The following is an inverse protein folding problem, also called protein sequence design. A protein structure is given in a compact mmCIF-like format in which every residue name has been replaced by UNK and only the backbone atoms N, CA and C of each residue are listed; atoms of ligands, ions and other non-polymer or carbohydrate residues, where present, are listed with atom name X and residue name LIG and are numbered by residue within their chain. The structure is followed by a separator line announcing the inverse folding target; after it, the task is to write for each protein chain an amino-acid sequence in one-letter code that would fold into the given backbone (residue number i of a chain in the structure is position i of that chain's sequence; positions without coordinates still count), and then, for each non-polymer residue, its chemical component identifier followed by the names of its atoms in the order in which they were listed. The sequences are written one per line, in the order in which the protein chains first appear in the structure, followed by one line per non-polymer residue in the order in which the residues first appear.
data_IF_339854605689
#
_entry.id   IF_339854605689
#
_cell.length_a   1.000
_cell.length_b   1.000
_cell.length_c   1.000
_cell.angle_alpha   90.00
_cell.angle_beta   90.00
_cell.angle_gamma   90.00
#
_symmetry.space_group_name_H-M   'P 1'
#
loop_
_entity.id
_entity.type
_entity.pdbx_description
1 polymer ?
#
# COMPACT_ATOMS: atom_id res chain seq x y z
N UNK A 1 -13.83 35.63 -41.28
CA UNK A 1 -14.14 35.18 -39.69
C UNK A 1 -12.83 34.52 -39.73
N UNK A 2 -12.66 34.51 -38.08
CA UNK A 2 -11.51 33.90 -37.54
C UNK A 2 -12.17 33.09 -36.27
N UNK A 3 -11.77 32.00 -36.08
CA UNK A 3 -12.46 31.55 -34.82
C UNK A 3 -10.94 30.97 -33.95
N UNK A 4 -11.51 31.01 -32.85
CA UNK A 4 -9.89 30.85 -31.60
C UNK A 4 -10.16 29.02 -31.48
N UNK A 5 -8.92 28.50 -31.25
CA UNK A 5 -8.37 27.34 -30.99
C UNK A 5 -7.60 27.04 -30.29
N UNK A 6 -7.85 26.30 -28.70
CA UNK A 6 -7.17 26.61 -27.83
C UNK A 6 -7.17 24.92 -27.75
N UNK A 7 -6.03 24.05 -27.26
CA UNK A 7 -5.98 23.08 -26.47
C UNK A 7 -4.96 23.36 -25.51
N UNK A 8 -4.56 22.33 -23.90
CA UNK A 8 -4.57 22.63 -23.06
C UNK A 8 -3.63 21.31 -22.52
N UNK A 9 -2.56 21.00 -22.79
CA UNK A 9 -1.17 19.77 -22.67
C UNK A 9 -1.22 20.37 -21.31
N UNK A 10 -1.27 19.09 -20.49
CA UNK A 10 -0.64 18.79 -18.88
C UNK A 10 0.77 17.52 -18.73
N UNK A 11 1.22 17.30 -17.83
CA UNK A 11 1.62 16.27 -17.73
C UNK A 11 1.24 15.72 -16.87
N UNK A 12 1.98 13.64 -17.72
CA UNK A 12 1.44 12.59 -17.36
C UNK A 12 1.21 12.47 -15.87
N UNK A 13 0.26 11.52 -15.49
CA UNK A 13 0.43 11.02 -14.00
C UNK A 13 1.55 9.49 -13.49
N UNK A 14 1.96 9.59 -12.99
CA UNK A 14 2.87 8.77 -12.50
C UNK A 14 3.29 8.19 -11.46
N UNK A 15 3.25 6.75 -10.86
CA UNK A 15 3.79 6.20 -9.87
C UNK A 15 4.90 5.53 -9.41
N UNK A 16 5.50 5.63 -8.59
CA UNK A 16 6.52 4.92 -8.61
C UNK A 16 7.16 4.58 -7.06
N UNK A 17 7.44 3.37 -6.52
CA UNK A 17 7.81 2.34 -5.82
C UNK A 17 8.61 3.13 -5.13
N UNK A 18 8.62 3.95 -3.70
CA UNK A 18 9.24 4.16 -2.60
C UNK A 18 10.16 3.29 -1.75
N UNK A 19 9.11 2.38 -0.94
CA UNK A 19 9.24 1.22 0.01
C UNK A 19 8.41 0.51 -0.56
N UNK A 20 8.65 -1.05 0.39
CA UNK A 20 7.40 -2.05 0.02
C UNK A 20 7.14 -2.63 2.06
N UNK A 21 5.90 -2.96 1.83
CA UNK A 21 5.55 -3.51 2.81
C UNK A 21 6.32 -4.58 3.56
N UNK A 22 7.05 -5.15 4.42
CA UNK A 22 7.60 -5.80 5.47
C UNK A 22 6.94 -6.10 6.89
N UNK A 23 6.69 -7.39 7.19
CA UNK A 23 6.18 -7.68 8.45
C UNK A 23 7.15 -8.13 9.12
N UNK A 24 8.26 -8.32 8.45
CA UNK A 24 9.27 -8.86 9.56
C UNK A 24 9.04 -10.31 10.25
N UNK A 25 9.94 -10.89 10.98
CA UNK A 25 9.50 -12.21 11.21
C UNK A 25 8.90 -12.23 12.33
N UNK A 26 7.69 -13.28 12.78
CA UNK A 26 6.49 -13.28 13.19
C UNK A 26 6.70 -15.02 13.69
N UNK A 27 5.90 -14.99 14.68
CA UNK A 27 5.24 -16.63 15.35
C UNK A 27 4.15 -16.77 14.78
N UNK A 28 3.71 -17.74 14.48
CA UNK A 28 2.15 -18.28 14.71
C UNK A 28 1.64 -18.94 15.83
N UNK A 29 0.54 -18.99 16.10
CA UNK A 29 0.09 -19.56 17.51
C UNK A 29 -0.07 -21.01 17.77
N UNK A 30 0.26 -22.03 18.65
CA UNK A 30 0.04 -22.94 18.86
C UNK A 30 -1.34 -23.43 18.61
N UNK A 31 -2.28 -23.11 19.30
CA UNK A 31 -4.43 -22.88 19.05
C UNK A 31 -4.77 -21.98 18.99
N UNK A 32 -5.65 -21.74 18.11
CA UNK A 32 -6.03 -20.40 18.07
C UNK A 32 -5.51 -19.67 17.09
N UNK A 33 -6.30 -18.59 16.79
CA UNK A 33 -5.39 -17.50 16.00
C UNK A 33 -5.33 -16.08 16.51
N UNK A 34 -4.77 -15.22 15.59
CA UNK A 34 -3.96 -13.99 16.31
C UNK A 34 -3.85 -13.25 14.96
N UNK A 35 -3.63 -12.15 15.35
CA UNK A 35 -3.38 -10.90 14.05
C UNK A 35 -1.73 -9.89 14.12
N UNK A 36 -1.16 -9.83 13.10
CA UNK A 36 -0.35 -8.96 12.71
C UNK A 36 -0.86 -7.58 12.13
N UNK A 37 -0.80 -6.75 12.14
CA UNK A 37 -1.18 -5.61 11.63
C UNK A 37 0.02 -4.30 11.42
N UNK A 38 0.09 -3.58 10.22
CA UNK A 38 1.12 -2.28 10.28
C UNK A 38 -0.23 -1.29 9.48
N UNK A 39 -0.23 -0.56 10.55
CA UNK A 39 -1.19 0.96 9.90
C UNK A 39 -0.62 1.64 9.28
N UNK A 40 -1.46 2.39 8.71
CA UNK A 40 -0.24 3.74 7.41
C UNK A 40 0.38 4.24 8.13
N UNK A 41 0.55 4.59 9.54
CA UNK A 41 1.64 5.09 10.20
C UNK A 41 2.67 4.73 10.68
N UNK A 42 2.78 3.21 10.22
CA UNK A 42 3.80 2.64 10.53
C UNK A 42 3.77 2.12 12.27
N UNK A 43 2.89 1.99 12.80
CA UNK A 43 2.45 1.27 14.14
C UNK A 43 2.29 -0.06 13.80
N UNK A 44 3.03 -1.08 14.73
CA UNK A 44 2.57 -2.48 14.75
C UNK A 44 1.75 -2.98 15.78
N UNK A 45 0.30 -3.48 15.67
CA UNK A 45 -0.20 -3.53 16.57
C UNK A 45 0.00 -5.81 16.45
N UNK A 46 0.14 -6.48 17.53
CA UNK A 46 -0.02 -8.06 17.64
C UNK A 46 -1.35 -8.58 18.83
N UNK A 47 -1.92 -9.29 17.75
CA UNK A 47 -3.03 -10.06 18.82
C UNK A 47 -2.88 -11.08 18.59
N UNK A 48 -3.66 -12.26 20.07
CA UNK A 48 -3.86 -13.57 19.62
C UNK A 48 -2.70 -14.08 20.37
N UNK A 49 -2.89 -15.05 21.49
CA UNK A 49 -1.77 -15.96 22.06
C UNK A 49 -0.68 -16.50 21.40
N UNK A 50 0.54 -16.67 21.85
CA UNK A 50 1.48 -17.40 20.36
C UNK A 50 2.30 -16.13 19.39
N UNK A 51 0.58 -15.19 19.17
CA UNK A 51 1.67 -14.85 18.03
C UNK A 51 2.53 -13.52 18.62
N UNK A 52 3.71 -13.23 18.00
CA UNK A 52 4.83 -12.35 18.39
C UNK A 52 5.41 -11.89 17.52
N UNK A 53 5.76 -10.86 16.62
CA UNK A 53 6.39 -10.11 16.27
C UNK A 53 8.34 -10.05 17.06
N UNK A 54 9.18 -10.75 15.91
CA UNK A 54 10.70 -10.78 16.43
C UNK A 54 11.47 -9.23 16.16
N UNK A 55 12.43 -9.03 16.41
CA UNK A 55 12.71 -8.30 16.43
C UNK A 55 13.86 -7.72 15.22
N UNK A 56 13.79 -8.89 14.74
CA UNK A 56 15.33 -9.43 13.60
C UNK A 56 15.40 -8.47 12.33
N UNK A 57 13.65 -8.22 12.18
CA UNK A 57 13.83 -7.38 10.80
C UNK A 57 12.60 -6.27 11.62
N UNK A 58 12.96 -4.81 10.80
CA UNK A 58 12.12 -4.07 11.52
C UNK A 58 10.46 -4.07 10.28
N UNK A 59 9.37 -3.65 10.79
CA UNK A 59 8.45 -3.87 9.93
C UNK A 59 8.27 -2.22 9.57
N UNK A 60 8.10 -2.26 8.00
CA UNK A 60 7.86 -0.93 7.07
C UNK A 60 6.33 -1.44 6.33
N UNK A 61 5.87 0.02 5.96
CA UNK A 61 5.31 0.71 5.33
C UNK A 61 5.76 0.52 3.78
N UNK A 62 4.55 0.09 2.54
CA UNK A 62 4.87 0.18 1.31
C UNK A 62 4.87 1.47 1.36
N UNK A 63 5.19 2.08 0.48
CA UNK A 63 5.27 4.10 -0.35
C UNK A 63 5.26 3.98 -1.60
N UNK A 64 4.50 5.12 -2.38
CA UNK A 64 4.85 5.16 -3.93
C UNK A 64 4.39 6.83 -3.76
N UNK A 65 5.33 7.11 -4.42
CA UNK A 65 5.59 8.47 -4.90
C UNK A 65 4.50 8.84 -5.87
N UNK A 66 3.52 9.69 -6.19
CA UNK A 66 2.83 9.82 -7.41
C UNK A 66 3.21 11.45 -7.55
N UNK A 67 3.20 11.47 -9.16
CA UNK A 67 3.55 12.97 -9.50
C UNK A 67 2.60 13.12 -10.71
N UNK A 68 2.49 14.60 -11.27
CA UNK A 68 1.69 14.85 -12.24
C UNK A 68 1.47 16.57 -12.56
N UNK A 69 0.59 16.63 -12.93
CA UNK A 69 0.12 18.16 -13.48
C UNK A 69 -0.56 18.83 -11.93
N UNK A 70 -0.42 19.71 -11.38
CA UNK A 70 -0.73 20.70 -10.26
C UNK A 70 -2.10 20.97 -10.49
N UNK A 71 -3.02 20.54 -9.36
CA UNK A 71 -4.10 20.79 -9.25
C UNK A 71 -5.16 20.08 -9.82
N UNK A 72 -4.87 19.40 -10.88
CA UNK A 72 -5.34 18.03 -11.45
C UNK A 72 -6.14 17.02 -10.29
N UNK A 73 -6.70 16.74 -10.66
CA UNK A 73 -7.75 15.56 -9.87
C UNK A 73 -7.26 14.47 -10.34
N UNK A 74 -7.62 13.26 -9.24
CA UNK A 74 -6.25 12.07 -9.90
C UNK A 74 -7.36 11.04 -8.69
N UNK A 75 -7.53 9.64 -9.28
CA UNK A 75 -7.52 8.37 -8.46
C UNK A 75 -6.69 7.94 -8.15
N UNK A 76 -6.33 7.50 -6.92
CA UNK A 76 -5.54 6.13 -6.28
C UNK A 76 -6.24 4.84 -5.69
N UNK A 77 -6.02 4.47 -6.56
CA UNK A 77 -6.24 2.68 -6.04
C UNK A 77 -5.58 1.83 -5.50
N UNK A 78 -6.14 1.28 -4.05
CA UNK A 78 -5.42 0.87 -3.28
C UNK A 78 -5.96 -0.98 -3.50
N UNK A 79 -5.48 -2.25 -3.60
CA UNK A 79 -6.58 -3.00 -3.55
C UNK A 79 -7.01 -3.27 -2.20
N UNK A 80 -7.70 -3.53 -2.03
CA UNK A 80 -8.50 -4.13 -0.53
C UNK A 80 -7.89 -5.32 -0.12
N UNK A 81 -7.24 -6.29 -1.19
CA UNK A 81 -6.65 -7.10 0.08
C UNK A 81 -5.73 -7.66 -1.26
N UNK A 82 -4.23 -8.58 -0.82
CA UNK A 82 -3.49 -9.05 -1.88
C UNK A 82 -3.07 -10.08 -1.42
N UNK A 83 -2.91 -11.42 -2.19
CA UNK A 83 -2.47 -12.79 -1.05
C UNK A 83 -0.70 -12.78 -1.67
N UNK A 84 -0.41 -13.30 -0.06
CA UNK A 84 1.34 -13.59 -0.14
C UNK A 84 1.09 -15.52 -0.99
N UNK A 85 2.29 -15.57 -1.33
CA UNK A 85 2.37 -17.62 -1.63
C UNK A 85 3.71 -17.73 -0.55
N UNK A 86 3.18 -18.98 -0.24
CA UNK A 86 4.01 -19.55 0.79
C UNK A 86 4.41 -20.68 0.94
N UNK A 87 4.74 -21.72 1.97
CA UNK A 87 4.97 -22.91 1.82
C UNK A 87 3.34 -23.27 1.97
N UNK A 88 3.26 -24.79 1.46
CA UNK A 88 1.71 -25.17 1.75
C UNK A 88 0.41 -24.14 1.72
N UNK A 89 0.79 -23.05 0.76
CA UNK A 89 -0.47 -22.14 0.62
C UNK A 89 -0.25 -20.66 0.64
N UNK A 90 -1.37 -19.94 1.08
CA UNK A 90 -1.51 -18.97 1.04
C UNK A 90 -2.08 -17.33 2.48
N UNK A 91 -1.75 -16.34 2.20
CA UNK A 91 -1.84 -15.63 3.29
C UNK A 91 -2.19 -13.94 2.38
N UNK A 92 -3.42 -13.96 3.41
CA UNK A 92 -4.21 -12.67 2.51
C UNK A 92 -4.02 -11.93 3.46
N UNK A 93 -3.31 -10.98 3.39
CA UNK A 93 -2.93 -9.30 3.10
C UNK A 93 -4.26 -8.46 3.46
N UNK A 94 -4.95 -8.15 4.13
CA UNK A 94 -5.81 -6.94 4.25
C UNK A 94 -5.62 -5.07 4.07
N UNK A 95 -5.21 -4.53 3.10
CA UNK A 95 -4.69 -3.34 3.19
C UNK A 95 -5.49 -2.43 3.82
N UNK A 96 -4.49 -1.13 4.72
CA UNK A 96 -5.58 0.27 5.17
C UNK A 96 -4.24 1.10 4.56
N UNK A 97 -4.84 1.73 4.07
CA UNK A 97 -4.18 2.89 3.24
C UNK A 97 -4.28 4.54 3.92
N UNK A 98 -3.15 5.35 3.53
CA UNK A 98 -3.07 6.83 3.96
C UNK A 98 -2.93 7.34 2.29
N UNK A 99 -3.68 8.36 1.66
CA UNK A 99 -3.55 8.93 0.58
C UNK A 99 -3.77 7.91 -0.48
N UNK A 100 -4.94 7.23 -0.58
CA UNK A 100 -5.83 6.61 -1.47
C UNK A 100 -7.17 6.84 -1.70
N UNK A 101 -7.55 6.79 -2.69
CA UNK A 101 -9.31 7.87 -3.27
C UNK A 101 -9.04 8.75 -4.30
N UNK A 102 -10.14 9.54 -3.71
CA UNK A 102 -9.79 10.81 -5.06
C UNK A 102 -8.83 11.69 -4.19
N UNK A 103 -7.84 12.08 -4.92
CA UNK A 103 -6.62 13.24 -4.30
C UNK A 103 -6.43 14.52 -5.23
N UNK A 104 -6.25 15.81 -4.93
CA UNK A 104 -6.09 16.45 -6.06
C UNK A 104 -4.84 16.75 -5.86
N UNK A 105 -3.77 16.97 -6.55
CA UNK A 105 -2.71 17.29 -6.73
C UNK A 105 -1.93 18.67 -6.29
N UNK A 106 -1.09 18.60 -5.35
CA UNK A 106 -1.23 20.26 -5.03
C UNK A 106 -0.17 20.94 -5.77
N UNK A 107 -0.73 22.46 -6.17
CA UNK A 107 0.10 23.28 -7.28
C UNK A 107 -1.32 23.89 -8.12
N UNK A 108 -0.85 24.16 -8.72
CA UNK A 108 -1.73 24.68 -10.02
C UNK A 108 -1.08 24.36 -11.32
N UNK A 109 -1.74 24.45 -12.34
CA UNK A 109 -1.64 24.08 -14.52
C UNK A 109 -0.66 24.84 -14.64
N UNK A 110 0.29 23.82 -15.16
CA UNK A 110 2.06 24.75 -15.47
C UNK A 110 2.91 24.19 -14.03
N UNK A 111 2.53 23.68 -13.13
CA UNK A 111 3.42 22.98 -12.47
C UNK A 111 2.95 21.33 -11.93
N UNK A 112 4.86 20.64 -11.46
CA UNK A 112 4.30 19.64 -10.97
C UNK A 112 3.90 19.99 -9.49
N UNK A 113 2.90 18.53 -9.72
CA UNK A 113 1.88 18.52 -8.41
C UNK A 113 2.69 16.88 -7.68
N UNK A 114 2.50 16.72 -6.73
CA UNK A 114 3.06 15.84 -5.83
C UNK A 114 2.41 15.50 -4.61
N UNK A 115 2.02 13.81 -4.48
CA UNK A 115 1.36 13.18 -3.74
C UNK A 115 2.13 12.34 -3.14
N UNK A 116 1.53 11.18 -2.11
CA UNK A 116 2.21 10.01 -1.70
C UNK A 116 0.98 9.54 -1.10
N UNK A 117 0.89 7.93 -1.41
CA UNK A 117 0.19 6.53 -0.51
C UNK A 117 1.07 5.79 -0.05
N UNK A 118 0.57 5.88 0.93
CA UNK A 118 1.16 4.86 2.03
C UNK A 118 0.23 3.81 2.14
N UNK A 119 0.61 2.55 2.21
CA UNK A 119 0.12 1.28 2.54
C UNK A 119 0.66 0.61 3.75
N UNK A 120 -0.21 -0.14 4.82
CA UNK A 120 -0.51 -0.64 5.78
C UNK A 120 -1.01 -2.18 5.12
N UNK A 121 -0.76 -3.33 6.22
CA UNK A 121 -1.69 -4.22 6.34
C UNK A 121 -1.59 -5.12 7.35
N UNK A 122 -2.98 -5.76 7.74
CA UNK A 122 -3.05 -6.86 8.23
C UNK A 122 -2.91 -8.01 8.02
N UNK A 123 -2.39 -9.15 8.65
CA UNK A 123 -2.61 -10.86 8.20
C UNK A 123 -3.20 -11.50 9.45
N UNK A 124 -3.97 -12.60 9.47
CA UNK A 124 -4.53 -13.39 10.43
C UNK A 124 -3.12 -14.40 10.18
N UNK A 125 -3.04 -15.03 11.20
CA UNK A 125 -2.10 -16.21 11.23
C UNK A 125 -2.95 -17.50 12.36
N UNK A 126 -2.89 -18.53 12.02
CA UNK A 126 -3.84 -19.51 12.83
C UNK A 126 -2.38 -20.78 12.96
N UNK A 127 -2.89 -22.02 13.93
CA UNK A 127 -2.01 -23.07 14.33
C UNK A 127 -1.40 -24.05 13.00
N UNK A 128 -2.35 -23.55 11.51
CA UNK A 128 -1.97 -24.81 10.42
C UNK A 128 -1.49 -23.80 9.26
N UNK A 129 -0.90 -21.85 9.66
CA UNK A 129 -0.36 -21.31 9.04
C UNK A 129 1.44 -22.01 8.48
N UNK A 130 1.45 -22.63 7.62
CA UNK A 130 3.07 -22.94 7.25
C UNK A 130 4.00 -21.76 8.18
N UNK A 131 5.19 -22.55 8.23
CA UNK A 131 6.48 -21.84 8.51
C UNK A 131 7.19 -21.72 7.78
N UNK A 132 7.73 -20.39 7.30
CA UNK A 132 8.58 -20.01 6.13
C UNK A 132 8.34 -19.03 5.83
N UNK A 133 8.84 -18.34 4.32
CA UNK A 133 8.70 -16.98 3.46
C UNK A 133 7.44 -17.19 2.68
N UNK A 134 6.14 -15.77 2.79
CA UNK A 134 5.55 -15.50 2.34
C UNK A 134 5.70 -14.06 1.74
N UNK A 135 5.74 -14.36 -0.10
CA UNK A 135 5.54 -13.27 -0.65
C UNK A 135 4.45 -12.92 -1.59
N UNK A 136 3.99 -11.70 -2.17
CA UNK A 136 3.24 -11.35 -3.10
C UNK A 136 4.03 -9.90 -3.05
N UNK A 137 3.15 -9.60 -4.48
CA UNK A 137 2.81 -8.44 -5.12
C UNK A 137 2.07 -7.55 -4.58
N UNK A 138 2.13 -6.40 -4.58
CA UNK A 138 0.68 -5.02 -3.92
C UNK A 138 1.25 -4.39 -5.54
N UNK A 139 -0.08 -4.28 -5.89
CA UNK A 139 -0.07 -3.10 -7.22
C UNK A 139 -0.75 -2.30 -6.96
N UNK A 140 -0.65 -1.39 -7.08
CA UNK A 140 -1.33 0.41 -6.83
C UNK A 140 -1.27 1.08 -8.06
N UNK A 141 -1.95 1.41 -8.67
CA UNK A 141 -2.64 2.31 -10.18
C UNK A 141 -3.05 3.27 -9.19
N UNK A 142 -2.52 4.61 -10.32
CA UNK A 142 -3.39 5.98 -10.32
C UNK A 142 -3.39 6.32 -11.70
N UNK A 143 -4.92 6.94 -12.20
CA UNK A 143 -5.26 7.77 -13.19
C UNK A 143 -5.82 9.20 -12.94
N UNK A 144 -5.81 10.62 -14.04
CA UNK A 144 -6.35 11.21 -13.73
C UNK A 144 -8.50 11.19 -13.97
N UNK A 145 -8.86 11.87 -12.83
CA UNK A 145 -10.32 11.83 -13.53
C UNK A 145 -11.00 12.63 -14.43
#
# INVERSE_FOLDING_TARGET
MSGTVVATVIRPVTIGKVADLQFGSITRPVTGSGTVSIDGTGTVSVTGTGVRRLPVLTPTTAQFAITGEGGQAISVNVPQNFSLSGPNGSLIVNTTSIGAGNVTLPGNLGSSGQSAVIVGGLIVLDASTAAGIFSGSLQVWVQYN
#
